data_IF_628254365554
#
_entry.id   IF_628254365554
#
_cell.length_a   1.000
_cell.length_b   1.000
_cell.length_c   1.000
_cell.angle_alpha   90.00
_cell.angle_beta   90.00
_cell.angle_gamma   90.00
#
_symmetry.space_group_name_H-M   'P 1'
#
loop_
_entity.id
_entity.type
_entity.pdbx_description
1 polymer ?
#
# COMPACT_ATOMS: atom_id res chain seq x y z
N UNK A 1 16.83 -36.28 -31.20
CA UNK A 1 16.28 -36.23 -30.32
C UNK A 1 17.10 -35.42 -29.18
N UNK A 2 16.37 -33.83 -29.27
CA UNK A 2 17.55 -33.09 -28.31
C UNK A 2 16.07 -32.67 -27.39
N UNK A 3 16.51 -33.15 -26.40
CA UNK A 3 15.96 -32.63 -24.66
C UNK A 3 16.05 -30.85 -24.27
N UNK A 4 15.71 -30.43 -24.31
CA UNK A 4 15.82 -29.05 -23.63
C UNK A 4 15.39 -28.82 -22.55
N UNK A 5 16.55 -28.85 -21.46
CA UNK A 5 15.96 -28.52 -20.06
C UNK A 5 15.96 -27.10 -19.96
N UNK A 6 14.57 -26.69 -19.72
CA UNK A 6 14.33 -25.54 -19.25
C UNK A 6 14.52 -24.72 -18.03
N UNK A 7 15.76 -24.50 -17.28
CA UNK A 7 16.60 -24.31 -16.09
C UNK A 7 15.42 -22.94 -15.34
N UNK A 8 14.57 -22.83 -14.29
CA UNK A 8 13.66 -21.80 -13.96
C UNK A 8 14.53 -21.56 -13.19
N UNK A 9 15.18 -20.35 -13.25
CA UNK A 9 16.17 -19.48 -11.67
C UNK A 9 14.91 -18.62 -11.08
N UNK A 10 14.60 -19.16 -9.78
CA UNK A 10 13.86 -18.50 -8.96
C UNK A 10 14.51 -17.51 -7.95
N UNK A 11 14.65 -16.36 -8.67
CA UNK A 11 15.23 -15.07 -7.35
C UNK A 11 14.11 -15.16 -6.65
N UNK A 12 15.22 -15.65 -5.45
CA UNK A 12 14.88 -14.92 -4.12
C UNK A 12 14.89 -13.75 -3.50
N UNK A 13 14.10 -12.86 -3.56
CA UNK A 13 14.21 -11.63 -3.17
C UNK A 13 13.85 -11.52 -1.41
N UNK A 14 15.23 -12.01 -0.72
CA UNK A 14 15.13 -11.28 0.40
C UNK A 14 14.84 -10.40 1.04
N UNK A 15 13.43 -9.78 1.76
CA UNK A 15 13.89 -8.32 2.02
C UNK A 15 14.01 -8.74 3.52
N UNK A 16 14.55 -7.88 4.19
CA UNK A 16 15.44 -7.54 5.41
C UNK A 16 14.60 -6.37 6.17
N UNK A 17 13.73 -6.59 6.96
CA UNK A 17 12.65 -5.55 7.50
C UNK A 17 14.22 -5.51 9.01
N UNK A 18 14.33 -4.08 8.94
CA UNK A 18 14.97 -4.15 10.12
C UNK A 18 14.11 -3.12 10.62
N UNK A 19 13.54 -3.71 12.52
CA UNK A 19 12.58 -2.96 13.02
C UNK A 19 13.25 -1.91 14.08
N UNK A 20 13.33 -0.90 13.81
CA UNK A 20 13.71 -0.02 15.07
C UNK A 20 12.34 0.57 15.77
N UNK A 21 12.84 0.33 17.01
CA UNK A 21 12.10 0.71 17.86
C UNK A 21 12.48 1.66 18.77
N UNK A 22 11.36 2.84 18.84
CA UNK A 22 11.58 4.11 19.26
C UNK A 22 11.29 4.09 20.34
N UNK A 23 11.12 4.87 21.26
CA UNK A 23 10.38 4.84 22.43
C UNK A 23 9.83 6.34 22.70
N UNK A 24 9.18 6.90 22.58
CA UNK A 24 8.50 8.37 22.97
C UNK A 24 7.35 8.10 23.21
N UNK A 25 7.66 8.65 24.89
CA UNK A 25 6.51 9.31 26.09
C UNK A 25 5.56 10.73 25.10
N UNK A 26 4.15 10.29 25.91
CA UNK A 26 2.95 11.03 25.22
C UNK A 26 3.23 12.66 25.75
N UNK A 27 2.21 12.73 25.54
CA UNK A 27 1.88 14.50 26.17
C UNK A 27 0.41 14.47 25.72
N UNK A 28 -0.61 14.79 26.76
CA UNK A 28 -2.05 15.41 26.62
C UNK A 28 -1.91 16.52 26.17
N UNK A 29 -2.51 16.85 25.19
CA UNK A 29 -3.06 18.60 25.58
C UNK A 29 -4.63 18.73 24.86
N UNK A 30 -5.27 18.86 25.53
CA UNK A 30 -6.73 19.29 25.62
C UNK A 30 -6.87 21.01 24.94
N UNK A 31 -7.58 21.27 23.77
CA UNK A 31 -7.99 22.69 24.06
C UNK A 31 -7.95 23.34 22.81
N UNK A 32 -8.72 24.08 22.22
CA UNK A 32 -9.17 24.54 21.06
C UNK A 32 -10.10 24.59 19.81
N UNK A 33 -11.39 25.11 19.81
CA UNK A 33 -11.99 24.88 18.70
C UNK A 33 -11.77 25.83 17.45
N UNK A 34 -11.61 24.86 16.45
CA UNK A 34 -11.26 25.73 15.36
C UNK A 34 -11.88 25.51 13.89
N UNK A 35 -12.99 26.11 13.02
CA UNK A 35 -14.24 26.07 12.40
C UNK A 35 -13.62 24.95 11.21
N UNK A 36 -14.11 23.77 10.96
CA UNK A 36 -13.93 22.61 9.94
C UNK A 36 -14.14 23.43 8.73
N UNK A 37 -12.82 23.96 7.94
CA UNK A 37 -13.18 23.91 6.24
C UNK A 37 -13.01 22.40 6.07
N UNK A 38 -14.15 21.99 5.55
CA UNK A 38 -14.45 20.75 4.93
C UNK A 38 -13.14 20.13 3.25
N UNK A 39 -12.04 20.32 4.02
CA UNK A 39 -11.06 20.09 2.59
C UNK A 39 -11.00 17.79 2.97
N UNK A 40 -11.88 17.60 1.80
CA UNK A 40 -12.14 15.95 1.86
C UNK A 40 -10.81 15.49 1.91
N UNK A 41 -9.98 15.36 2.94
CA UNK A 41 -8.75 14.37 2.86
C UNK A 41 -9.69 12.84 2.54
N UNK A 42 -8.83 12.58 1.37
CA UNK A 42 -9.05 11.41 1.03
C UNK A 42 -8.97 9.85 2.26
N UNK A 43 -8.52 10.00 3.16
CA UNK A 43 -7.81 9.64 3.81
C UNK A 43 -9.42 8.42 4.83
N UNK A 44 -10.75 9.32 4.91
CA UNK A 44 -11.73 8.71 5.28
C UNK A 44 -12.01 7.87 5.03
N UNK A 45 -11.73 6.79 3.78
CA UNK A 45 -12.42 5.95 2.86
C UNK A 45 -12.00 4.63 3.56
N UNK A 46 -10.76 4.84 3.84
CA UNK A 46 -9.83 3.50 4.48
C UNK A 46 -10.05 3.63 6.23
N UNK A 47 -10.00 4.51 6.59
CA UNK A 47 -8.92 4.42 8.09
C UNK A 47 -7.60 4.06 8.14
N UNK A 48 -6.99 4.08 9.52
CA UNK A 48 -5.48 4.03 9.77
C UNK A 48 -5.48 2.34 9.93
N UNK A 49 -4.38 1.46 9.03
CA UNK A 49 -4.70 0.18 10.19
C UNK A 49 -3.06 0.44 11.12
N UNK A 50 -3.59 -0.51 11.87
CA UNK A 50 -2.59 -0.76 12.61
C UNK A 50 -1.28 -1.88 11.62
N UNK A 51 -0.21 -2.14 12.19
CA UNK A 51 0.75 -2.62 11.01
C UNK A 51 0.41 -3.46 11.05
N UNK A 52 0.57 -4.72 9.98
CA UNK A 52 0.29 -5.48 9.38
C UNK A 52 0.95 -6.82 10.40
N UNK A 53 0.55 -7.91 11.00
CA UNK A 53 1.47 -9.07 10.99
C UNK A 53 2.08 -10.12 10.14
N UNK A 54 3.15 -10.78 10.20
CA UNK A 54 3.77 -11.39 8.92
C UNK A 54 3.15 -12.06 8.13
N UNK A 55 1.71 -12.92 8.54
CA UNK A 55 1.07 -13.50 7.99
C UNK A 55 0.46 -12.73 6.56
N UNK A 56 0.42 -11.16 7.43
CA UNK A 56 0.11 -10.70 5.86
C UNK A 56 0.79 -10.79 4.79
N UNK A 57 0.66 -11.33 3.38
CA UNK A 57 1.18 -10.87 2.84
C UNK A 57 0.79 -10.28 1.17
N UNK A 58 1.26 -9.22 0.87
CA UNK A 58 1.04 -8.25 -0.32
C UNK A 58 1.97 -8.19 -1.76
N UNK A 59 1.94 -8.88 -2.85
CA UNK A 59 2.29 -8.73 -3.88
C UNK A 59 2.03 -7.92 -5.09
N UNK A 60 2.46 -6.88 -4.93
CA UNK A 60 1.68 -5.88 -6.18
C UNK A 60 3.20 -5.64 -7.29
N UNK A 61 1.93 -5.94 -8.79
CA UNK A 61 2.43 -5.43 -10.04
C UNK A 61 1.93 -4.13 -10.50
N UNK A 62 2.73 -2.95 -10.79
CA UNK A 62 2.45 -2.06 -11.78
C UNK A 62 2.33 -2.05 -13.53
N UNK A 63 1.70 -1.47 -13.77
CA UNK A 63 1.53 -1.35 -15.01
C UNK A 63 1.00 0.23 -15.28
N UNK A 64 1.87 0.95 -15.80
CA UNK A 64 3.41 0.45 -16.59
C UNK A 64 3.93 0.32 -15.41
N UNK A 65 5.11 -0.67 -15.61
CA UNK A 65 6.28 -0.87 -15.02
C UNK A 65 7.61 0.22 -15.26
N UNK A 66 8.63 0.92 -14.24
CA UNK A 66 8.04 1.44 -13.36
C UNK A 66 6.81 2.48 -13.61
N UNK A 67 5.97 3.08 -12.38
CA UNK A 67 5.40 3.53 -12.08
C UNK A 67 5.15 4.47 -12.82
N UNK A 68 4.39 5.25 -13.40
CA UNK A 68 4.76 6.61 -14.09
C UNK A 68 3.15 7.43 -13.33
N UNK A 69 3.31 8.75 -13.39
CA UNK A 69 2.77 10.05 -12.75
C UNK A 69 1.53 10.54 -13.09
N UNK A 70 1.56 9.79 -14.69
CA UNK A 70 -0.06 10.60 -15.14
C UNK A 70 -1.11 9.52 -15.33
N UNK A 71 -0.54 8.15 -14.55
CA UNK A 71 -1.28 6.94 -14.38
C UNK A 71 -0.42 5.47 -14.20
N UNK A 72 -1.03 5.45 -12.97
CA UNK A 72 -0.33 3.66 -13.23
C UNK A 72 -1.59 2.81 -12.20
N UNK A 73 -1.89 1.64 -12.88
CA UNK A 73 -2.67 0.84 -12.31
C UNK A 73 -1.85 -0.24 -11.65
N UNK A 74 -2.20 -0.49 -10.39
CA UNK A 74 -1.70 -1.61 -9.44
C UNK A 74 -2.71 -2.60 -9.23
N UNK A 75 -2.09 -3.90 -9.71
CA UNK A 75 -2.49 -5.25 -9.22
C UNK A 75 -1.99 -5.47 -8.07
N UNK A 76 -3.04 -6.17 -6.91
CA UNK A 76 -2.63 -6.72 -5.57
C UNK A 76 -2.99 -7.79 -5.63
N UNK A 77 -1.82 -8.89 -5.12
CA UNK A 77 -2.51 -9.99 -4.60
C UNK A 77 -2.34 -10.45 -2.86
N UNK A 78 -3.25 -10.56 -2.34
CA UNK A 78 -3.38 -10.32 -0.82
C UNK A 78 -3.78 -11.65 -0.51
N UNK A 79 -2.59 -12.30 0.55
CA UNK A 79 -3.00 -13.22 1.71
C UNK A 79 -2.87 -13.04 2.69
N UNK A 80 -3.60 -13.69 3.40
CA UNK A 80 -3.52 -13.88 5.26
C UNK A 80 -3.23 -15.23 5.67
N UNK A 81 -2.10 -15.85 5.82
CA UNK A 81 -1.54 -17.29 6.15
C UNK A 81 -2.13 -17.94 5.25
N UNK A 82 -1.05 -17.17 4.18
CA UNK A 82 -1.58 -17.75 2.93
C UNK A 82 -2.72 -18.30 2.15
N UNK A 83 -3.67 -17.68 2.66
CA UNK A 83 -5.13 -18.34 1.92
C UNK A 83 -5.43 -16.56 1.30
N UNK A 84 -5.73 -16.65 0.08
CA UNK A 84 -6.45 -15.46 -0.19
C UNK A 84 -7.49 -14.68 -0.02
N UNK A 85 -7.06 -13.39 0.84
CA UNK A 85 -7.93 -12.43 1.14
C UNK A 85 -9.19 -11.78 0.19
N UNK A 86 -10.28 -12.50 0.74
CA UNK A 86 -11.29 -11.84 0.00
C UNK A 86 -13.18 -11.63 0.85
N UNK A 87 -13.51 -10.53 0.09
CA UNK A 87 -14.48 -9.15 0.77
C UNK A 87 -14.03 -8.35 1.62
N UNK A 88 -12.83 -7.99 1.22
CA UNK A 88 -12.32 -6.76 2.38
C UNK A 88 -11.96 -5.48 1.44
N UNK A 89 -12.10 -4.28 2.32
CA UNK A 89 -12.14 -3.33 2.06
C UNK A 89 -10.79 -2.87 1.47
N UNK A 90 -10.07 -2.84 0.69
CA UNK A 90 -8.55 -2.42 0.07
C UNK A 90 -7.76 -0.80 -0.29
N UNK A 91 -7.61 -0.33 0.24
CA UNK A 91 -7.25 1.10 -0.16
C UNK A 91 -5.71 1.18 -0.06
N UNK A 92 -4.62 1.92 -1.61
CA UNK A 92 -3.81 2.47 -1.11
C UNK A 92 -4.21 3.72 -1.00
N UNK A 93 -3.33 4.17 0.42
CA UNK A 93 -2.42 5.52 0.38
C UNK A 93 -0.89 6.33 -0.11
N UNK A 94 -0.68 7.06 -0.67
CA UNK A 94 0.73 7.53 -1.03
C UNK A 94 1.11 9.14 -0.81
N UNK A 95 2.43 8.97 0.05
CA UNK A 95 2.83 10.37 -0.04
C UNK A 95 4.47 10.28 -0.60
N UNK A 96 4.32 11.60 -0.39
CA UNK A 96 6.03 11.61 -0.83
C UNK A 96 6.88 12.46 0.62
N UNK A 97 7.46 11.67 1.14
CA UNK A 97 8.28 11.96 2.97
C UNK A 97 8.70 13.60 2.58
N UNK A 98 9.16 14.33 1.65
CA UNK A 98 10.48 15.25 1.45
C UNK A 98 9.21 16.60 0.82
N UNK A 99 8.03 16.25 0.97
CA UNK A 99 7.22 17.15 0.29
C UNK A 99 5.81 17.04 1.57
N UNK A 100 5.64 18.58 1.98
CA UNK A 100 4.05 18.99 2.36
C UNK A 100 3.03 18.88 1.19
N UNK A 101 3.35 17.32 0.60
CA UNK A 101 1.70 17.36 -0.34
C UNK A 101 0.70 16.23 0.60
N UNK A 102 -1.19 16.95 0.49
CA UNK A 102 -1.39 15.96 0.99
C UNK A 102 -1.42 14.74 -0.26
N UNK A 103 -1.54 13.46 0.72
CA UNK A 103 -1.20 12.13 0.21
C UNK A 103 -2.23 11.97 -0.54
N UNK A 104 -2.16 10.98 -1.85
CA UNK A 104 -3.27 10.63 -2.65
C UNK A 104 -3.79 9.25 -2.23
N UNK A 105 -4.80 8.82 -2.46
CA UNK A 105 -5.51 7.36 -2.45
C UNK A 105 -6.31 7.07 -2.80
N UNK A 106 -6.54 5.80 -3.17
CA UNK A 106 -7.31 4.99 -3.62
C UNK A 106 -7.78 3.55 -3.33
N UNK A 107 -9.47 3.30 -3.78
CA UNK A 107 -9.86 2.11 -3.07
C UNK A 107 -9.41 1.63 -3.71
N UNK A 108 -9.34 -0.04 -3.59
CA UNK A 108 -9.01 -0.73 -4.90
C UNK A 108 -10.18 -1.82 -5.17
N UNK A 109 -10.46 -2.26 -6.11
CA UNK A 109 -11.74 -3.32 -6.70
C UNK A 109 -11.33 -4.66 -6.64
N UNK A 110 -12.07 -5.14 -5.99
CA UNK A 110 -11.84 -6.73 -5.63
C UNK A 110 -11.86 -6.98 -7.10
N UNK A 111 -10.99 -8.21 -7.71
CA UNK A 111 -11.04 -9.42 -8.58
C UNK A 111 -11.46 -10.61 -7.79
N UNK A 112 -11.15 -11.65 -8.52
CA UNK A 112 -11.19 -13.15 -8.07
C UNK A 112 -9.84 -13.63 -7.13
N UNK A 113 -10.38 -14.43 -6.46
CA UNK A 113 -8.81 -14.96 -5.80
C UNK A 113 -8.31 -14.11 -5.03
N UNK A 114 -8.76 -13.01 -4.38
CA UNK A 114 -7.80 -12.32 -3.11
C UNK A 114 -6.82 -11.25 -4.43
N UNK A 115 -7.08 -10.82 -5.30
CA UNK A 115 -6.61 -9.80 -6.28
C UNK A 115 -7.61 -8.98 -6.08
N UNK A 116 -6.85 -7.51 -6.17
CA UNK A 116 -7.42 -6.21 -6.21
C UNK A 116 -6.83 -5.39 -6.80
N UNK A 117 -7.26 -4.72 -7.79
CA UNK A 117 -7.26 -3.40 -8.53
C UNK A 117 -7.23 -1.70 -8.03
N UNK A 118 -5.93 -1.07 -8.27
CA UNK A 118 -6.24 0.18 -7.73
C UNK A 118 -5.68 1.08 -8.83
N UNK A 119 -6.18 2.14 -9.10
CA UNK A 119 -5.32 3.51 -10.43
C UNK A 119 -4.90 4.52 -8.99
N UNK A 120 -3.97 4.91 -9.59
CA UNK A 120 -3.02 6.21 -9.36
C UNK A 120 -2.90 6.80 -10.43
N UNK A 121 -2.46 8.00 -9.76
CA UNK A 121 -2.27 9.29 -10.76
C UNK A 121 -1.36 10.31 -9.10
N UNK A 122 0.12 9.33 -9.60
CA UNK A 122 0.79 10.14 -8.38
C UNK A 122 1.37 11.69 -9.18
N UNK A 123 1.11 12.69 -10.30
CA UNK A 123 1.38 13.64 -10.54
C UNK A 123 2.76 14.09 -10.76
N UNK A 124 3.80 13.60 -10.07
CA UNK A 124 5.71 13.73 -9.83
C UNK A 124 6.16 12.42 -10.25
N UNK A 125 7.09 12.09 -11.08
CA UNK A 125 7.80 10.90 -10.27
C UNK A 125 8.77 11.12 -9.23
N UNK A 126 9.69 10.38 -8.55
CA UNK A 126 10.44 10.53 -7.13
C UNK A 126 10.22 9.03 -6.20
N UNK A 127 10.70 8.69 -5.41
CA UNK A 127 10.41 7.69 -4.25
C UNK A 127 9.24 8.28 -3.43
N UNK A 128 7.62 7.37 -3.22
CA UNK A 128 6.63 7.70 -3.07
C UNK A 128 6.50 6.69 -1.93
N UNK A 129 6.14 6.72 -0.21
CA UNK A 129 5.79 5.97 0.45
C UNK A 129 4.60 5.76 0.55
N UNK A 130 3.86 4.27 0.43
CA UNK A 130 2.66 3.84 0.45
C UNK A 130 2.10 2.41 0.78
N UNK A 131 1.04 2.55 1.02
CA UNK A 131 0.57 1.89 2.35
C UNK A 131 -0.89 1.21 1.71
N UNK A 132 -1.19 -0.20 1.62
CA UNK A 132 -2.06 -0.70 1.85
C UNK A 132 -3.03 -0.87 3.11
N UNK A 133 -4.00 -0.53 3.10
CA UNK A 133 -4.51 -0.67 4.18
C UNK A 133 -5.82 -1.45 3.86
N UNK A 134 -5.63 -2.85 4.64
CA UNK A 134 -6.77 -3.64 4.36
C UNK A 134 -7.61 -4.17 5.54
N UNK A 135 -8.93 -3.64 5.04
CA UNK A 135 -9.82 -3.85 6.24
C UNK A 135 -11.01 -5.32 5.49
N UNK A 136 -11.12 -6.30 6.47
CA UNK A 136 -11.41 -7.54 6.42
C UNK A 136 -12.49 -7.76 7.14
N UNK A 137 -13.95 -8.21 7.37
CA UNK A 137 -14.82 -8.31 7.90
C UNK A 137 -14.43 -9.09 9.46
N UNK A 138 -14.67 -8.29 10.41
CA UNK A 138 -15.00 -8.91 11.43
C UNK A 138 -13.27 -8.85 12.24
N UNK A 139 -12.62 -8.29 11.33
CA UNK A 139 -10.52 -8.19 11.89
C UNK A 139 -10.52 -7.14 12.42
N UNK A 140 -9.44 -6.61 12.97
CA UNK A 140 -8.86 -5.25 13.05
C UNK A 140 -8.56 -4.85 11.40
N UNK A 141 -8.24 -3.77 11.43
CA UNK A 141 -7.92 -2.96 10.09
C UNK A 141 -6.44 -2.68 9.93
N UNK A 142 -6.07 -3.51 9.17
CA UNK A 142 -4.11 -4.11 9.09
C UNK A 142 -3.74 -2.88 8.41
N UNK A 143 -2.33 -2.46 7.98
CA UNK A 143 -1.62 -1.52 6.96
C UNK A 143 0.15 -2.30 7.10
N UNK A 144 -0.20 -2.46 5.15
CA UNK A 144 1.24 -2.77 5.11
C UNK A 144 1.82 -1.45 4.38
N UNK A 145 3.14 -1.27 4.69
CA UNK A 145 3.97 -0.42 3.98
C UNK A 145 4.52 -0.56 2.83
N UNK A 146 4.51 -0.13 1.40
CA UNK A 146 5.56 -0.26 0.38
C UNK A 146 6.24 1.08 0.15
N UNK A 147 7.12 1.08 -0.85
CA UNK A 147 7.90 2.04 -1.60
C UNK A 147 7.74 1.75 -2.82
N UNK A 148 7.44 2.80 -3.63
CA UNK A 148 7.51 2.96 -5.25
C UNK A 148 8.55 3.62 -5.64
N UNK A 149 9.60 3.34 -6.21
CA UNK A 149 10.03 4.48 -7.04
C UNK A 149 9.20 4.74 -8.81
N UNK A 150 8.45 5.82 -8.61
CA UNK A 150 7.60 6.88 -10.07
C UNK A 150 8.71 7.04 -11.24
N UNK A 151 8.97 6.80 -11.90
CA UNK A 151 9.69 7.24 -12.94
C UNK A 151 9.33 8.65 -12.98
N UNK A 152 10.61 9.47 -13.45
CA UNK A 152 10.52 11.12 -14.17
C UNK A 152 9.54 10.79 -15.28
N UNK A 153 8.94 12.22 -15.33
CA UNK A 153 7.95 12.40 -17.23
C UNK A 153 8.76 12.71 -18.09
#
# INVERSE_FOLDING_TARGET
MLVVAATVVTVFILSVVIYSVGDGDGQNSAGGGGANLAGSSPTGACGQGAPADPTYTVDVVSNPQPPRPEGTTFQLTLRHEGRPITGAKVCLTADMPDMQHPGISAVATEGSGGRYEARFQFGMGGTWRTAVTIAEPDKPVVSVPLTFQVAES
#
